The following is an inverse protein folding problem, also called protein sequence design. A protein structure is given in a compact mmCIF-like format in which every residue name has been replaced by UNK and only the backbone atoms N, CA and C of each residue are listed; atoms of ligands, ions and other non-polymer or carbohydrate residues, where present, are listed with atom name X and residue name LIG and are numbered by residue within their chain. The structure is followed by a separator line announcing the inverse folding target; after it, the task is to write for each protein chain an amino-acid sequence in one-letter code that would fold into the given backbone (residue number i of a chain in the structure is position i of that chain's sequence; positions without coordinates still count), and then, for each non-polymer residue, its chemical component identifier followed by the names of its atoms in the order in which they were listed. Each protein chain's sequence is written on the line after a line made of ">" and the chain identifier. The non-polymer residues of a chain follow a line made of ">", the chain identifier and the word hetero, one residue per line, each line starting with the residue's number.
data_IF_642094556621
#
_entry.id   IF_642094556621
#
_cell.length_a   1.000
_cell.length_b   1.000
_cell.length_c   1.000
_cell.angle_alpha   90.00
_cell.angle_beta   90.00
_cell.angle_gamma   90.00
#
_symmetry.space_group_name_H-M   'P 1'
#
loop_
_entity.id
_entity.type
_entity.pdbx_description
1 polymer ?
#
# COMPACT_ATOMS: atom_id res chain seq x y z
N UNK A 1 5.17 -7.77 -11.79
CA UNK A 1 6.21 -6.82 -11.16
C UNK A 1 7.34 -7.58 -10.93
N UNK A 2 7.35 -8.60 -10.70
CA UNK A 2 8.32 -9.27 -10.11
C UNK A 2 9.01 -9.20 -8.79
N UNK A 3 8.07 -8.07 -7.78
CA UNK A 3 8.49 -8.24 -6.18
C UNK A 3 8.24 -9.30 -5.79
N UNK A 4 8.80 -9.90 -4.50
CA UNK A 4 8.30 -10.47 -3.43
C UNK A 4 7.36 -9.92 -3.01
N UNK A 5 6.58 -10.75 -2.55
CA UNK A 5 5.27 -9.81 -1.49
C UNK A 5 4.60 -11.11 -0.42
N UNK A 6 3.95 -10.77 0.66
CA UNK A 6 3.73 -11.43 1.65
C UNK A 6 2.05 -10.71 2.05
N UNK A 7 1.44 -11.41 1.76
CA UNK A 7 -0.01 -11.03 2.77
C UNK A 7 0.31 -10.15 4.20
N UNK A 8 -0.10 -9.13 4.99
CA UNK A 8 0.26 -8.69 6.32
C UNK A 8 -1.38 -8.17 6.58
N UNK A 9 -1.51 -8.00 7.88
CA UNK A 9 -2.53 -7.54 8.54
C UNK A 9 -1.89 -6.42 8.83
N UNK A 10 -2.85 -5.17 9.09
CA UNK A 10 -1.82 -3.81 9.35
C UNK A 10 -2.40 -3.35 11.00
N UNK A 11 -1.61 -3.27 11.65
CA UNK A 11 -1.63 -3.51 13.22
C UNK A 11 -2.21 -1.90 13.32
N UNK A 12 -1.21 -0.63 12.52
CA UNK A 12 -1.82 0.46 13.20
C UNK A 12 -2.97 1.09 12.22
N UNK A 13 -3.89 2.18 13.07
CA UNK A 13 -4.44 2.57 12.18
C UNK A 13 -4.38 3.48 11.44
N UNK A 14 -5.14 3.38 10.12
CA UNK A 14 -4.41 4.62 8.25
C UNK A 14 -6.40 5.03 8.34
N UNK A 15 -6.09 6.04 7.80
CA UNK A 15 -7.41 6.91 6.99
C UNK A 15 -8.14 5.64 5.91
N UNK A 16 -7.16 5.07 5.36
CA UNK A 16 -8.00 3.87 4.32
C UNK A 16 -9.23 2.81 5.58
N UNK A 17 -8.37 2.56 6.89
CA UNK A 17 -9.59 1.91 7.88
C UNK A 17 -10.89 2.39 7.62
N UNK A 18 -10.72 3.99 7.73
CA UNK A 18 -11.77 4.39 8.15
C UNK A 18 -13.34 4.61 6.55
N UNK A 19 -12.03 5.22 5.30
CA UNK A 19 -12.59 5.13 3.79
C UNK A 19 -12.79 3.82 3.33
N UNK A 20 -12.47 2.34 3.61
CA UNK A 20 -13.38 1.37 3.61
C UNK A 20 -14.73 0.39 4.01
N UNK A 21 -15.01 2.25 4.84
CA UNK A 21 -16.76 1.86 5.09
C UNK A 21 -17.61 2.52 3.98
N UNK A 22 -16.69 2.66 2.98
CA UNK A 22 -17.58 3.86 1.96
C UNK A 22 -17.65 2.88 0.29
N UNK A 23 -16.19 2.34 0.50
CA UNK A 23 -15.93 2.33 -0.97
C UNK A 23 -14.83 1.18 -0.68
N UNK A 24 -14.58 -0.03 -1.73
CA UNK A 24 -13.48 -0.74 -1.91
C UNK A 24 -11.54 -0.22 -1.46
N UNK A 25 -11.48 -1.04 -0.46
CA UNK A 25 -10.07 -0.22 -0.37
C UNK A 25 -8.89 -1.35 0.21
N UNK A 26 -7.59 -0.82 -0.43
CA UNK A 26 -6.39 -1.73 -0.64
C UNK A 26 -5.38 -0.81 0.18
N UNK A 27 -4.63 -1.49 0.68
CA UNK A 27 -3.08 -1.02 1.25
C UNK A 27 -2.26 -1.36 0.63
N UNK A 28 -1.44 -1.08 0.33
CA UNK A 28 0.21 -1.24 0.00
C UNK A 28 1.66 -1.09 0.85
N UNK A 29 1.67 -1.80 1.21
CA UNK A 29 3.23 -1.98 2.79
C UNK A 29 4.36 -2.01 1.87
N UNK A 30 5.80 -1.03 2.75
CA UNK A 30 6.77 -1.81 2.39
C UNK A 30 7.48 -1.39 3.60
N UNK A 31 8.86 -2.09 3.35
CA UNK A 31 9.47 -2.42 4.51
C UNK A 31 10.19 -1.25 4.93
N UNK A 32 9.80 -1.08 6.80
CA UNK A 32 11.02 0.18 7.40
C UNK A 32 11.91 -0.32 8.19
N UNK A 33 12.93 0.14 8.02
CA UNK A 33 14.57 -0.11 8.99
C UNK A 33 14.17 -0.76 10.11
N UNK A 34 14.45 -2.01 10.76
CA UNK A 34 14.07 -2.30 11.78
C UNK A 34 12.47 -2.16 12.53
N UNK A 35 11.60 -2.18 11.55
CA UNK A 35 10.21 -1.89 11.62
C UNK A 35 9.89 -0.61 12.39
N UNK A 36 11.11 0.68 12.71
CA UNK A 36 10.66 1.52 13.57
C UNK A 36 9.87 2.54 12.93
N UNK A 37 9.29 2.86 13.39
CA UNK A 37 8.60 4.29 13.24
C UNK A 37 8.14 5.28 14.03
N UNK A 38 7.72 6.85 13.77
CA UNK A 38 7.29 7.43 15.56
C UNK A 38 8.33 7.86 15.85
N UNK A 39 9.73 7.71 15.08
CA UNK A 39 10.60 8.12 16.10
C UNK A 39 11.52 8.40 14.14
N UNK A 40 12.57 9.54 14.74
CA UNK A 40 13.79 10.29 14.46
C UNK A 40 14.32 9.48 13.15
N UNK A 41 15.15 8.33 13.45
CA UNK A 41 15.42 7.16 12.90
C UNK A 41 14.64 6.67 11.92
N UNK A 42 13.57 6.64 12.12
CA UNK A 42 12.64 6.09 10.70
C UNK A 42 13.10 5.85 8.97
N UNK A 43 13.06 4.78 9.13
CA UNK A 43 14.42 5.05 7.19
C UNK A 43 13.60 3.70 6.53
N UNK A 44 13.74 4.33 5.13
CA UNK A 44 12.83 3.12 4.45
C UNK A 44 14.32 3.12 3.06
N UNK A 45 14.63 1.56 2.76
CA UNK A 45 15.51 2.09 1.13
C UNK A 45 14.68 2.29 0.19
N UNK A 46 15.42 3.61 -0.93
CA UNK A 46 15.04 3.83 -1.95
C UNK A 46 14.53 3.07 -2.72
N UNK A 47 14.93 1.87 -3.45
CA UNK A 47 14.32 0.59 -3.99
C UNK A 47 12.79 0.26 -3.47
N UNK A 48 12.42 0.10 -1.83
CA UNK A 48 11.71 -0.05 -1.55
C UNK A 48 10.52 0.84 -1.75
N UNK A 49 11.14 2.08 -2.03
CA UNK A 49 9.78 3.49 -1.91
C UNK A 49 9.72 3.10 -3.38
N UNK A 50 10.38 3.06 -4.48
CA UNK A 50 10.29 2.75 -5.85
C UNK A 50 9.28 1.70 -5.96
N UNK A 51 10.06 0.38 -5.56
CA UNK A 51 8.66 -0.94 -5.42
C UNK A 51 7.26 -0.68 -5.46
N UNK A 52 7.19 0.19 -3.92
CA UNK A 52 5.80 0.79 -3.48
C UNK A 52 4.99 1.47 -4.20
N UNK A 53 5.53 2.37 -4.36
CA UNK A 53 5.08 3.15 -5.75
C UNK A 53 4.70 2.95 -7.14
N UNK A 54 5.71 1.84 -7.62
CA UNK A 54 5.50 1.11 -8.90
C UNK A 54 4.02 -0.16 -8.80
N UNK A 55 4.10 -0.31 -7.25
CA UNK A 55 2.63 -1.47 -6.91
C UNK A 55 1.46 -0.58 -7.25
N UNK A 56 1.88 0.77 -6.27
CA UNK A 56 0.76 1.54 -6.40
C UNK A 56 -0.09 1.99 -7.79
N UNK A 57 1.04 2.81 -8.81
CA UNK A 57 1.08 2.96 -9.97
C UNK A 57 -0.05 1.84 -10.76
N UNK A 58 0.51 0.95 -10.60
CA UNK A 58 0.08 -0.36 -11.73
C UNK A 58 -1.53 -0.95 -10.73
N UNK A 59 -1.36 -0.88 -9.50
CA UNK A 59 -2.52 -1.17 -9.05
C UNK A 59 -4.24 -0.03 -9.35
N UNK A 60 -3.72 1.23 -9.52
CA UNK A 60 -4.45 2.25 -9.64
C UNK A 60 -4.94 2.27 -11.56
N UNK A 61 -4.00 1.62 -12.24
CA UNK A 61 -3.56 1.63 -13.61
C UNK A 61 -4.93 0.35 -13.98
N UNK A 62 -4.63 -0.57 -13.04
CA UNK A 62 -5.19 -1.57 -13.61
C UNK A 62 -6.84 -1.76 -12.71
N UNK A 63 -7.27 -1.02 -11.83
CA UNK A 63 -8.51 -0.72 -11.41
C UNK A 63 -9.29 -0.11 -12.14
N UNK A 64 -8.69 1.31 -13.29
CA UNK A 64 -9.37 2.24 -13.95
C UNK A 64 -9.56 1.06 -14.98
N UNK A 65 -8.63 -0.20 -15.48
CA UNK A 65 -8.71 -0.72 -16.71
C UNK A 65 -9.71 -2.05 -16.49
N UNK A 66 -9.97 -2.40 -15.52
CA UNK A 66 -11.34 -3.28 -15.13
C UNK A 66 -12.40 -2.63 -14.70
N UNK A 67 -12.96 -0.94 -14.53
CA UNK A 67 -13.90 -0.69 -14.58
C UNK A 67 -14.02 -0.60 -13.00
N UNK A 68 -13.20 0.23 -12.33
CA UNK A 68 -13.52 0.68 -11.15
C UNK A 68 -15.14 1.31 -10.71
N UNK A 69 -16.25 1.44 -11.26
CA UNK A 69 -17.28 1.95 -11.60
C UNK A 69 -18.42 0.57 -10.78
N UNK A 70 -18.40 -0.33 -11.27
CA UNK A 70 -19.34 -1.43 -11.44
C UNK A 70 -19.32 -2.59 -10.16
N UNK A 71 -19.00 -1.94 -8.93
CA UNK A 71 -18.77 -2.91 -7.78
C UNK A 71 -19.73 -2.21 -6.60
N UNK A 72 -21.20 -1.96 -7.11
CA UNK A 72 -21.93 -1.60 -6.45
C UNK A 72 -23.22 -2.62 -6.46
#
# INVERSE_FOLDING_TARGET
>A
LGYSHRDIISGPGHDAVNVSTMTPVGMVFIPCVDGISHNEIEATQPESLAAGANVLLHAVLEYERTGGSDQR
#
